data_IF_303615760773
#
_entry.id   IF_303615760773
#
_cell.length_a   1.000
_cell.length_b   1.000
_cell.length_c   1.000
_cell.angle_alpha   90.00
_cell.angle_beta   90.00
_cell.angle_gamma   90.00
#
_symmetry.space_group_name_H-M   'P 1'
#
loop_
_entity.id
_entity.type
_entity.pdbx_description
1 polymer ?
#
# COMPACT_ATOMS: atom_id res chain seq x y z
N UNK A 1 2.15 8.68 -23.05
CA UNK A 1 1.56 8.31 -22.01
C UNK A 1 1.75 9.20 -20.61
N UNK A 2 2.98 9.41 -20.17
CA UNK A 2 3.56 10.53 -19.01
C UNK A 2 2.35 11.37 -19.36
N UNK A 3 2.79 12.45 -20.55
CA UNK A 3 1.78 13.75 -19.72
C UNK A 3 0.16 13.51 -20.04
N UNK A 4 -0.43 12.22 -20.30
CA UNK A 4 -1.62 11.73 -20.01
C UNK A 4 -1.75 12.00 -18.24
N UNK A 5 -0.56 10.87 -17.80
CA UNK A 5 -0.93 10.62 -16.67
C UNK A 5 -0.95 11.96 -15.91
N UNK A 6 -0.01 12.63 -15.84
CA UNK A 6 0.92 13.86 -15.64
C UNK A 6 -0.89 14.98 -15.00
N UNK A 7 -1.50 14.63 -16.39
CA UNK A 7 -2.52 15.66 -16.49
C UNK A 7 -3.69 14.80 -15.63
N UNK A 8 -3.58 13.56 -15.30
CA UNK A 8 -4.20 13.02 -14.50
C UNK A 8 -4.47 12.92 -13.24
N UNK A 9 -3.27 12.99 -12.85
CA UNK A 9 -2.46 13.55 -11.46
C UNK A 9 -3.13 14.88 -11.18
N UNK A 10 -2.56 15.68 -11.95
CA UNK A 10 -3.17 17.20 -11.50
C UNK A 10 -4.51 17.33 -11.44
N UNK A 11 -5.28 16.81 -12.45
CA UNK A 11 -7.18 17.15 -11.75
C UNK A 11 -7.51 16.00 -10.23
N UNK A 12 -6.72 14.98 -10.36
CA UNK A 12 -6.86 14.23 -8.85
C UNK A 12 -6.34 15.30 -7.96
N UNK A 13 -5.31 16.33 -7.88
CA UNK A 13 -4.34 16.59 -6.86
C UNK A 13 -5.63 17.06 -5.48
N UNK A 14 -6.92 17.33 -6.08
CA UNK A 14 -7.92 18.01 -5.43
C UNK A 14 -8.29 16.55 -4.41
N UNK A 15 -8.18 15.66 -4.46
CA UNK A 15 -8.77 14.57 -3.93
C UNK A 15 -7.43 13.98 -2.95
N UNK A 16 -5.99 14.56 -3.15
CA UNK A 16 -5.26 14.66 -2.00
C UNK A 16 -5.76 14.50 -0.28
N UNK A 17 -5.62 13.17 0.03
CA UNK A 17 -5.53 13.25 1.33
C UNK A 17 -4.51 13.98 1.96
N UNK A 18 -4.38 14.68 3.19
CA UNK A 18 -3.39 15.23 3.91
C UNK A 18 -2.25 14.03 4.61
N UNK A 19 -0.89 14.94 4.42
CA UNK A 19 0.10 13.72 4.86
C UNK A 19 0.19 13.76 6.35
N UNK A 20 -0.13 13.17 7.43
CA UNK A 20 -0.35 13.10 8.74
C UNK A 20 1.16 12.81 9.29
N UNK A 21 1.54 13.49 10.24
CA UNK A 21 2.61 12.67 10.60
C UNK A 21 2.52 11.32 11.53
N UNK A 22 3.32 10.39 10.53
CA UNK A 22 3.28 8.95 11.10
C UNK A 22 4.12 8.68 12.60
N UNK A 23 4.41 9.47 13.14
CA UNK A 23 4.94 9.37 14.64
C UNK A 23 4.14 9.29 15.25
N UNK A 24 2.84 10.11 15.21
CA UNK A 24 1.56 9.77 16.27
C UNK A 24 1.08 9.16 16.23
N UNK A 25 1.13 7.90 15.16
CA UNK A 25 0.42 6.65 15.17
C UNK A 25 1.07 5.80 15.53
N UNK A 26 2.06 5.81 16.11
CA UNK A 26 3.17 4.28 16.47
C UNK A 26 2.62 4.36 17.65
N UNK A 27 2.33 4.84 18.65
CA UNK A 27 1.66 4.21 19.98
C UNK A 27 0.63 3.75 19.73
N UNK A 28 -0.57 3.97 18.79
CA UNK A 28 -2.08 3.24 18.51
C UNK A 28 -1.73 1.80 18.18
N UNK A 29 -0.65 1.67 17.33
CA UNK A 29 -0.38 0.66 16.60
C UNK A 29 0.50 -0.23 17.30
N UNK A 30 1.29 -0.09 18.39
CA UNK A 30 1.90 -0.92 18.99
C UNK A 30 1.26 -1.24 19.75
N UNK A 31 -0.16 -1.05 20.31
CA UNK A 31 -0.71 -0.83 21.23
C UNK A 31 -2.09 -1.75 20.61
N UNK A 32 -2.22 -1.75 19.42
CA UNK A 32 -3.17 -2.16 18.41
C UNK A 32 -2.48 -3.93 18.66
N UNK A 33 -1.14 -3.69 18.21
CA UNK A 33 -0.29 -5.28 17.63
C UNK A 33 -0.73 -6.21 19.48
N UNK A 34 -0.31 -5.73 20.64
CA UNK A 34 -0.13 -6.09 21.74
C UNK A 34 -1.48 -6.67 22.33
N UNK A 35 -2.41 -5.77 22.31
CA UNK A 35 -4.32 -6.54 22.41
C UNK A 35 -4.44 -7.72 21.77
N UNK A 36 -3.84 -7.72 20.28
CA UNK A 36 -4.24 -8.47 19.48
C UNK A 36 -3.28 -10.39 19.35
N UNK A 37 -2.51 -9.63 20.46
CA UNK A 37 -1.55 -10.89 21.11
C UNK A 37 0.10 -11.14 20.22
N UNK A 38 0.02 -9.75 19.62
CA UNK A 38 1.61 -9.88 19.38
C UNK A 38 2.51 -9.98 20.78
N UNK A 39 3.89 -10.63 20.48
CA UNK A 39 4.54 -10.23 21.21
C UNK A 39 5.85 -9.05 20.63
N UNK A 40 6.36 -8.02 21.50
CA UNK A 40 7.13 -7.23 20.77
C UNK A 40 7.83 -6.88 22.31
N UNK A 41 8.93 -6.99 22.37
CA UNK A 41 9.81 -7.21 23.86
C UNK A 41 11.21 -6.50 22.97
N UNK A 42 11.36 -5.51 24.05
CA UNK A 42 13.09 -4.84 23.88
C UNK A 42 13.42 -4.10 22.62
N UNK A 43 11.92 -3.77 22.12
CA UNK A 43 12.70 -3.35 20.46
C UNK A 43 11.72 -1.53 20.51
N UNK A 44 11.99 -1.27 20.19
CA UNK A 44 11.24 0.48 19.75
C UNK A 44 11.33 0.94 17.87
N UNK A 45 10.26 1.31 17.66
CA UNK A 45 10.51 2.26 16.51
C UNK A 45 11.03 3.58 16.75
N UNK A 46 12.05 3.92 16.29
CA UNK A 46 12.88 4.69 16.01
C UNK A 46 13.39 5.76 14.52
N UNK A 47 13.76 6.70 14.48
CA UNK A 47 14.16 6.72 13.05
C UNK A 47 15.58 7.44 12.85
N UNK A 48 16.19 6.23 11.60
CA UNK A 48 17.68 6.72 11.20
C UNK A 48 17.45 7.23 10.10
N UNK A 49 19.15 8.04 10.39
CA UNK A 49 19.34 9.01 9.19
C UNK A 49 19.86 8.37 7.95
N UNK A 50 19.16 8.61 6.80
CA UNK A 50 18.69 7.79 5.57
C UNK A 50 18.77 6.42 5.15
N UNK A 51 17.33 6.22 6.21
CA UNK A 51 16.31 4.76 6.49
C UNK A 51 15.15 5.27 6.72
N UNK A 52 14.63 6.15 7.22
CA UNK A 52 13.47 6.74 7.82
C UNK A 52 13.43 5.93 8.82
N UNK A 53 12.00 5.26 9.33
CA UNK A 53 12.10 4.28 10.19
C UNK A 53 12.06 3.11 10.54
N UNK A 54 12.83 2.21 11.61
CA UNK A 54 13.04 1.19 11.71
C UNK A 54 13.31 0.73 13.12
N UNK A 55 13.42 -0.09 13.04
CA UNK A 55 13.46 -1.27 14.57
C UNK A 55 14.74 -1.17 15.30
N UNK A 56 14.92 -0.34 16.91
CA UNK A 56 15.73 0.16 17.37
C UNK A 56 15.80 -0.96 18.93
N UNK A 57 16.62 -1.83 19.22
CA UNK A 57 16.68 -2.63 19.90
C UNK A 57 17.25 -1.60 21.13
N UNK A 58 16.36 -1.88 22.34
CA UNK A 58 16.25 -1.26 23.95
C UNK A 58 16.97 -2.26 25.25
N UNK A 59 17.38 -3.67 24.63
CA UNK A 59 18.21 -4.15 25.35
C UNK A 59 19.19 -5.08 24.40
N UNK A 60 20.35 -6.06 24.62
CA UNK A 60 20.95 -6.44 24.25
C UNK A 60 20.17 -8.18 23.99
N UNK A 61 20.28 -8.78 22.78
CA UNK A 61 19.35 -9.77 22.52
C UNK A 61 20.64 -10.78 21.93
N UNK A 62 20.59 -12.43 22.25
CA UNK A 62 21.41 -13.18 21.87
C UNK A 62 21.09 -14.02 21.04
N UNK A 63 22.28 -14.54 19.81
CA UNK A 63 20.99 -15.53 18.68
C UNK A 63 20.36 -16.12 18.89
N UNK A 64 19.47 -16.33 18.18
CA UNK A 64 17.82 -17.25 18.30
C UNK A 64 17.15 -16.62 19.37
N UNK A 65 17.30 -15.09 19.72
CA UNK A 65 16.11 -14.86 20.65
C UNK A 65 15.04 -14.01 20.26
N UNK A 66 13.78 -14.79 20.42
CA UNK A 66 12.30 -14.21 20.03
C UNK A 66 12.56 -12.12 20.02
N UNK A 67 12.89 -11.64 19.20
CA UNK A 67 12.34 -10.44 19.24
C UNK A 67 10.96 -9.92 19.09
N UNK A 68 10.60 -10.82 17.65
CA UNK A 68 9.09 -10.09 17.36
C UNK A 68 8.27 -11.32 17.08
N UNK A 69 6.95 -11.23 17.49
CA UNK A 69 6.50 -12.20 17.15
C UNK A 69 5.09 -12.18 16.89
N UNK A 70 4.34 -11.87 15.37
CA UNK A 70 3.19 -11.64 15.27
C UNK A 70 1.82 -12.28 14.37
N UNK A 71 0.99 -12.43 15.57
CA UNK A 71 0.09 -13.39 15.00
C UNK A 71 -0.99 -13.33 13.48
N UNK A 72 -1.17 -14.27 12.57
CA UNK A 72 -1.74 -14.83 11.43
C UNK A 72 -2.93 -13.47 11.32
N UNK A 73 -3.52 -13.01 12.28
CA UNK A 73 -4.86 -12.61 12.48
C UNK A 73 -4.33 -10.79 12.02
N UNK A 74 -2.96 -10.67 12.09
CA UNK A 74 -3.04 -9.01 12.17
C UNK A 74 -1.97 -8.90 10.67
N UNK A 75 -1.73 -10.20 10.16
CA UNK A 75 -1.52 -9.65 8.80
C UNK A 75 -2.71 -9.63 7.72
N UNK A 76 -2.32 -8.61 6.69
CA UNK A 76 -3.46 -8.15 5.65
C UNK A 76 -2.92 -9.26 4.64
N UNK A 77 -3.73 -9.95 4.03
CA UNK A 77 -3.17 -11.07 2.86
C UNK A 77 -4.24 -11.07 1.80
N UNK A 78 -3.95 -11.25 0.58
CA UNK A 78 -5.17 -11.47 -0.10
C UNK A 78 -6.10 -12.28 -0.28
N UNK A 79 -6.34 -13.63 0.50
CA UNK A 79 -7.28 -14.35 1.51
C UNK A 79 -8.10 -13.17 1.94
N UNK A 80 -7.65 -12.20 2.54
CA UNK A 80 -8.72 -11.27 3.23
C UNK A 80 -9.54 -10.73 2.37
N UNK A 81 -9.04 -10.57 0.97
CA UNK A 81 -9.77 -9.58 0.20
C UNK A 81 -11.23 -10.74 -0.08
N UNK A 82 -11.02 -12.33 0.24
CA UNK A 82 -12.33 -12.43 -0.28
C UNK A 82 -13.89 -12.19 0.76
N UNK A 83 -13.47 -12.46 1.86
CA UNK A 83 -14.20 -12.05 3.07
C UNK A 83 -14.54 -10.46 3.36
N UNK A 84 -13.89 -9.61 2.57
CA UNK A 84 -13.68 -8.21 2.60
C UNK A 84 -15.35 -7.59 1.28
N UNK A 85 -15.53 -6.25 1.71
CA UNK A 85 -16.05 -5.76 0.38
C UNK A 85 -15.96 -5.86 -1.27
N UNK A 86 -14.56 -6.46 -1.43
CA UNK A 86 -14.19 -6.86 -2.27
C UNK A 86 -14.60 -8.22 -2.65
N UNK A 87 -14.98 -9.25 -2.03
CA UNK A 87 -15.22 -10.46 -2.17
C UNK A 87 -16.64 -10.14 -3.15
N UNK A 88 -17.53 -10.08 -3.65
CA UNK A 88 -18.89 -9.65 -4.49
C UNK A 88 -17.79 -9.50 -5.65
N UNK A 89 -16.85 -8.49 -5.97
CA UNK A 89 -16.41 -8.21 -7.22
C UNK A 89 -14.82 -9.05 -7.44
N UNK A 90 -14.30 -9.74 -6.26
CA UNK A 90 -13.16 -10.62 -7.13
C UNK A 90 -13.90 -12.19 -7.32
N UNK A 91 -15.10 -11.89 -7.06
CA UNK A 91 -16.11 -13.56 -7.63
C UNK A 91 -16.34 -12.96 -9.26
N UNK A 92 -16.46 -11.77 -9.63
CA UNK A 92 -16.57 -11.81 -10.93
C UNK A 92 -15.48 -10.90 -12.01
N UNK A 93 -14.69 -10.71 -11.48
CA UNK A 93 -13.51 -9.89 -12.30
C UNK A 93 -12.24 -11.09 -12.16
N UNK A 94 -11.76 -11.53 -13.28
CA UNK A 94 -11.04 -12.35 -13.63
C UNK A 94 -9.65 -11.85 -13.26
N UNK A 95 -9.37 -10.92 -13.49
CA UNK A 95 -7.84 -9.81 -13.43
C UNK A 95 -7.97 -10.08 -11.17
N UNK A 96 -8.38 -9.81 -10.61
CA UNK A 96 -8.85 -9.70 -9.13
C UNK A 96 -8.79 -11.71 -8.55
N UNK A 97 -8.83 -12.55 -9.06
CA UNK A 97 -9.01 -13.90 -9.34
C UNK A 97 -7.67 -14.15 -9.77
N UNK A 98 -7.13 -13.59 -10.52
CA UNK A 98 -5.16 -14.11 -11.08
C UNK A 98 -4.26 -13.77 -10.31
N UNK A 99 -4.51 -12.15 -9.82
CA UNK A 99 -3.61 -11.59 -9.77
C UNK A 99 -3.79 -10.94 -7.83
N UNK A 100 -3.59 -11.76 -7.75
CA UNK A 100 -3.44 -11.47 -5.43
C UNK A 100 -3.01 -10.00 -4.94
N UNK A 101 -1.77 -10.15 -5.81
CA UNK A 101 -1.28 -8.74 -5.87
C UNK A 101 -2.37 -7.37 -5.94
N UNK A 102 -2.90 -7.60 -6.96
CA UNK A 102 -3.77 -5.95 -7.27
C UNK A 102 -4.84 -6.38 -6.12
N UNK A 103 -5.64 -7.54 -5.43
CA UNK A 103 -6.34 -8.07 -4.76
C UNK A 103 -6.21 -7.26 -3.48
N UNK A 104 -4.48 -7.45 -3.60
CA UNK A 104 -4.09 -7.12 -1.84
C UNK A 104 -3.84 -5.23 -1.72
N UNK A 105 -3.30 -4.54 -2.50
CA UNK A 105 -3.72 -3.57 -2.71
C UNK A 105 -5.04 -2.82 -2.82
N UNK A 106 -6.19 -3.57 -3.86
CA UNK A 106 -7.63 -2.91 -3.57
C UNK A 106 -7.55 -3.09 -2.22
N UNK A 107 -7.66 -4.02 -1.33
CA UNK A 107 -7.80 -4.88 -0.33
C UNK A 107 -7.43 -2.98 0.82
N UNK A 108 -6.39 -3.16 0.69
CA UNK A 108 -5.81 -2.13 1.46
C UNK A 108 -5.91 -0.53 1.25
N UNK A 109 -6.67 -0.17 0.11
CA UNK A 109 -7.49 0.80 -0.22
C UNK A 109 -8.93 0.86 0.34
N UNK A 110 -9.68 -0.02 0.07
CA UNK A 110 -10.84 -0.09 1.00
C UNK A 110 -10.82 0.18 2.50
N UNK A 111 -9.80 -0.56 2.96
CA UNK A 111 -9.36 -0.44 4.42
C UNK A 111 -9.22 0.64 4.90
N UNK A 112 -8.16 1.58 3.68
CA UNK A 112 -7.65 2.58 4.22
C UNK A 112 -8.99 3.98 4.27
N UNK A 113 -10.02 3.83 3.50
CA UNK A 113 -10.95 4.52 3.61
C UNK A 113 -12.69 3.91 4.59
N UNK A 114 -12.09 2.89 4.52
CA UNK A 114 -12.98 2.34 5.63
C UNK A 114 -13.04 2.92 7.33
N UNK A 115 -13.66 3.90 7.98
CA UNK A 115 -13.72 4.11 9.06
C UNK A 115 -13.19 3.06 10.33
N UNK A 116 -13.96 2.23 10.21
CA UNK A 116 -14.25 1.08 11.21
C UNK A 116 -13.31 0.43 10.86
N UNK A 117 -12.16 0.07 9.75
CA UNK A 117 -11.22 -0.44 9.66
C UNK A 117 -10.24 -1.29 10.61
N UNK A 118 -10.23 -2.53 10.79
CA UNK A 118 -9.63 -3.37 11.73
C UNK A 118 -8.32 -3.09 11.64
N UNK A 119 -7.67 -2.96 10.50
CA UNK A 119 -6.08 -2.65 10.12
C UNK A 119 -5.89 -1.03 10.11
N UNK A 120 -6.76 -0.02 10.58
CA UNK A 120 -7.00 1.52 10.63
C UNK A 120 -5.39 1.97 11.42
N UNK A 121 -4.98 1.01 12.51
CA UNK A 121 -3.83 1.35 13.36
C UNK A 121 -2.47 1.12 12.52
N UNK A 122 -2.38 -0.55 11.72
CA UNK A 122 -1.28 -0.74 10.82
C UNK A 122 -1.38 0.37 9.57
N UNK A 123 -2.25 0.56 9.20
CA UNK A 123 -2.42 1.90 7.53
C UNK A 123 -2.55 3.28 8.01
N UNK A 124 -2.42 3.71 9.09
CA UNK A 124 -1.88 5.36 9.86
C UNK A 124 0.01 5.21 9.78
N UNK A 125 0.58 4.21 10.12
CA UNK A 125 1.89 4.05 9.98
C UNK A 125 2.70 3.79 8.98
N UNK A 126 2.11 3.50 8.14
CA UNK A 126 2.40 3.52 6.34
C UNK A 126 3.15 5.11 6.03
N UNK A 127 4.16 4.49 5.15
CA UNK A 127 4.99 5.51 4.85
C UNK A 127 3.81 5.93 3.68
N UNK A 128 3.99 7.58 3.38
CA UNK A 128 3.53 8.51 2.28
C UNK A 128 3.88 8.56 0.87
N UNK A 129 5.25 8.23 0.61
CA UNK A 129 6.21 8.18 -0.01
C UNK A 129 6.85 7.13 0.07
N UNK A 130 7.63 7.00 -1.12
CA UNK A 130 8.08 5.70 -1.74
C UNK A 130 9.43 6.04 -2.52
N UNK A 131 10.82 5.59 -2.79
CA UNK A 131 11.88 5.80 -3.73
C UNK A 131 11.62 4.96 -4.40
N UNK A 132 10.58 4.73 -5.37
CA UNK A 132 10.40 3.56 -6.63
C UNK A 132 10.39 3.92 -7.83
N UNK A 133 10.40 3.42 -8.65
CA UNK A 133 10.88 4.13 -9.94
C UNK A 133 9.42 4.32 -10.40
N UNK A 134 8.55 4.74 -9.99
CA UNK A 134 7.35 5.41 -10.13
C UNK A 134 7.31 6.99 -9.71
N UNK A 135 7.98 7.32 -8.51
CA UNK A 135 8.24 8.63 -8.04
C UNK A 135 9.30 9.34 -8.98
N UNK A 136 10.45 8.36 -10.10
CA UNK A 136 10.81 8.85 -10.44
C UNK A 136 10.32 10.15 -11.46
N UNK A 137 11.03 11.50 -11.78
CA UNK A 137 10.97 12.44 -12.59
C UNK A 137 11.28 11.77 -13.93
N UNK A 138 11.09 12.92 -15.14
CA UNK A 138 11.48 12.52 -16.38
C UNK A 138 12.79 12.34 -16.46
N UNK A 139 14.07 13.33 -15.98
CA UNK A 139 14.94 13.35 -16.06
C UNK A 139 16.06 11.89 -15.40
N UNK A 140 15.07 11.14 -14.16
CA UNK A 140 16.03 10.42 -13.19
C UNK A 140 15.53 8.80 -14.14
N UNK A 141 14.51 9.04 -14.88
CA UNK A 141 14.21 7.77 -15.45
C UNK A 141 15.44 7.74 -16.79
N UNK A 142 15.50 8.68 -17.69
CA UNK A 142 16.35 9.26 -18.53
C UNK A 142 18.06 8.55 -18.41
N UNK A 143 18.81 9.04 -17.57
CA UNK A 143 19.58 8.31 -15.98
C UNK A 143 20.24 6.78 -16.39
N UNK A 144 18.75 5.96 -16.52
CA UNK A 144 18.93 4.81 -16.68
C UNK A 144 18.89 4.41 -18.10
N UNK A 145 19.38 4.66 -19.28
CA UNK A 145 19.37 5.03 -20.21
C UNK A 145 20.45 3.73 -20.41
N UNK A 146 20.96 3.17 -21.82
CA UNK A 146 22.06 2.09 -21.33
C UNK A 146 21.95 0.92 -20.59
N UNK A 147 20.67 0.90 -19.64
CA UNK A 147 21.28 -0.05 -18.28
C UNK A 147 20.36 -0.96 -18.78
N UNK A 148 20.32 -1.99 -18.14
CA UNK A 148 19.13 -3.28 -18.53
C UNK A 148 17.78 -3.31 -17.51
N UNK A 149 18.03 -2.09 -17.40
CA UNK A 149 16.86 -2.00 -15.72
C UNK A 149 15.60 -0.62 -16.85
N UNK A 150 16.35 -0.06 -17.29
CA UNK A 150 15.15 0.47 -18.31
C UNK A 150 13.38 0.00 -18.91
N UNK A 151 14.17 -0.81 -19.29
CA UNK A 151 12.36 -1.75 -20.04
C UNK A 151 11.72 -2.29 -18.83
N UNK A 152 12.08 -3.30 -18.03
CA UNK A 152 11.41 -3.72 -17.43
C UNK A 152 10.97 -2.29 -16.56
N UNK A 153 11.46 -1.62 -16.08
CA UNK A 153 11.08 -0.26 -15.11
C UNK A 153 9.71 0.28 -16.35
N UNK A 154 10.02 0.91 -17.14
CA UNK A 154 8.84 1.09 -18.15
C UNK A 154 7.88 0.10 -18.71
N UNK A 155 7.99 -0.86 -18.40
CA UNK A 155 7.04 -2.38 -18.49
C UNK A 155 6.02 -2.05 -17.12
N UNK A 156 6.75 -1.78 -15.90
CA UNK A 156 6.21 -1.45 -14.82
C UNK A 156 5.21 -0.94 -14.49
N UNK A 157 5.63 0.54 -15.27
CA UNK A 157 5.06 1.87 -15.34
C UNK A 157 3.77 2.17 -16.05
N UNK A 158 3.96 1.57 -17.67
CA UNK A 158 2.91 0.71 -18.44
C UNK A 158 1.50 -0.04 -17.74
N UNK A 159 2.37 -1.08 -16.60
CA UNK A 159 1.29 -2.12 -16.20
C UNK A 159 0.28 -1.92 -15.26
N UNK A 160 0.89 -0.38 -14.32
CA UNK A 160 0.28 -0.04 -13.72
C UNK A 160 -0.50 1.17 -14.15
N UNK A 161 -0.30 1.76 -15.03
CA UNK A 161 -1.13 2.32 -15.48
C UNK A 161 -2.58 1.91 -16.50
N UNK A 162 -2.10 1.08 -17.29
CA UNK A 162 -3.09 -0.04 -17.90
C UNK A 162 -4.00 -0.32 -16.79
N UNK A 163 -3.75 -1.14 -15.55
CA UNK A 163 -4.12 -1.43 -14.04
C UNK A 163 -4.95 -0.44 -14.10
N UNK A 164 -4.87 0.68 -13.30
CA UNK A 164 -5.44 2.14 -13.01
C UNK A 164 -6.82 2.00 -13.92
N UNK A 165 -6.64 2.58 -15.23
CA UNK A 165 -7.55 2.74 -16.31
C UNK A 165 -8.63 1.54 -16.23
N UNK A 166 -8.00 0.29 -15.96
CA UNK A 166 -9.37 -0.72 -16.07
C UNK A 166 -9.70 -0.72 -14.77
N UNK A 167 -9.61 -0.50 -13.58
CA UNK A 167 -9.98 -0.42 -12.05
C UNK A 167 -11.41 0.60 -12.10
N UNK A 168 -10.26 1.85 -12.66
CA UNK A 168 -11.67 3.00 -12.48
C UNK A 168 -12.55 3.14 -13.28
N UNK A 169 -12.48 2.42 -14.45
CA UNK A 169 -13.48 2.08 -15.60
C UNK A 169 -14.86 0.81 -14.95
N UNK A 170 -14.39 -0.18 -13.99
CA UNK A 170 -14.62 -1.02 -13.26
C UNK A 170 -15.67 -0.38 -12.55
N UNK A 171 -15.41 -0.36 -11.76
CA UNK A 171 -16.09 0.84 -10.57
C UNK A 171 -16.97 1.60 -11.09
N UNK A 172 -16.42 2.47 -12.03
CA UNK A 172 -17.74 3.42 -12.94
C UNK A 172 -19.12 2.40 -13.13
N UNK A 173 -18.65 1.69 -13.94
CA UNK A 173 -19.84 0.97 -14.44
C UNK A 173 -20.33 -0.36 -13.57
N UNK A 174 -19.85 -0.88 -12.01
CA UNK A 174 -20.17 -1.81 -11.69
C UNK A 174 -20.80 -1.03 -10.35
N UNK A 175 -22.25 -1.94 -9.81
CA UNK A 175 -22.82 -1.43 -8.52
C UNK A 175 -22.55 -2.76 -7.48
N UNK A 176 -21.56 -2.50 -6.98
CA UNK A 176 -21.43 -3.50 -5.74
C UNK A 176 -20.28 -2.69 -4.59
N UNK A 177 -20.45 -2.50 -3.29
CA UNK A 177 -20.51 -2.05 -2.26
C UNK A 177 -18.71 -1.83 -2.22
N UNK A 178 -17.62 -2.31 -3.08
CA UNK A 178 -15.81 -2.25 -3.00
C UNK A 178 -16.02 -1.35 -4.48
N UNK A 179 -16.88 -1.01 -5.48
CA UNK A 179 -17.29 -0.07 -6.46
C UNK A 179 -17.46 1.38 -6.06
N UNK A 180 -18.53 1.13 -4.86
CA UNK A 180 -19.71 2.58 -4.04
C UNK A 180 -18.36 3.25 -3.46
N UNK A 181 -17.65 1.97 -3.04
CA UNK A 181 -16.55 2.55 -1.66
C UNK A 181 -15.49 3.70 -2.81
N UNK A 182 -15.21 2.70 -3.52
CA UNK A 182 -13.57 2.95 -4.53
C UNK A 182 -13.96 4.15 -5.56
N UNK A 183 -15.33 4.11 -5.89
CA UNK A 183 -15.93 5.45 -7.37
C UNK A 183 -15.43 7.03 -7.06
N UNK A 184 -15.31 7.33 -6.06
CA UNK A 184 -15.17 8.70 -5.19
C UNK A 184 -13.49 8.78 -4.49
N UNK A 185 -13.04 7.61 -4.47
CA UNK A 185 -11.82 8.07 -4.51
C UNK A 185 -10.77 7.14 -4.46
N UNK A 186 -10.56 6.24 -5.53
CA UNK A 186 -9.85 5.90 -6.48
C UNK A 186 -8.99 6.59 -7.53
N UNK A 187 -7.96 6.85 -6.90
CA UNK A 187 -7.01 8.03 -7.38
C UNK A 187 -5.59 7.18 -8.09
N UNK A 188 -4.95 7.97 -8.86
CA UNK A 188 -3.65 6.84 -9.52
C UNK A 188 -3.12 7.07 -8.36
N UNK A 189 -2.83 8.10 -8.18
CA UNK A 189 -1.75 8.25 -6.67
C UNK A 189 -1.85 7.40 -5.66
N UNK A 190 -2.88 7.08 -5.36
CA UNK A 190 -3.02 5.94 -4.37
C UNK A 190 -3.27 4.49 -4.81
N UNK A 191 -3.46 4.48 -6.33
CA UNK A 191 -3.23 3.16 -6.84
C UNK A 191 -1.97 2.33 -6.87
N UNK A 192 -1.55 3.17 -6.95
CA UNK A 192 0.26 3.03 -7.43
C UNK A 192 0.99 2.69 -5.62
N UNK A 193 0.66 4.09 -5.45
CA UNK A 193 1.37 4.20 -4.01
C UNK A 193 0.67 3.00 -3.04
N UNK A 194 -0.34 2.38 -2.91
CA UNK A 194 -0.92 1.12 -2.37
C UNK A 194 0.04 -0.06 -2.89
N UNK A 195 -0.26 -0.33 -4.16
CA UNK A 195 0.97 -1.33 -5.19
C UNK A 195 2.37 -1.49 -5.00
N UNK A 196 2.70 -0.50 -4.32
CA UNK A 196 4.33 -0.28 -3.76
C UNK A 196 4.31 -0.85 -2.36
N UNK A 197 3.69 -0.85 -1.58
CA UNK A 197 3.74 -1.56 0.23
C UNK A 197 4.10 -2.97 -0.34
N UNK A 198 3.73 -3.99 -1.15
CA UNK A 198 4.14 -5.17 -1.56
C UNK A 198 5.41 -5.30 -1.45
N UNK A 199 6.31 -4.30 -1.80
CA UNK A 199 7.78 -5.06 -1.24
C UNK A 199 7.79 -5.09 0.23
N UNK A 200 6.91 -4.69 1.00
CA UNK A 200 7.40 -4.86 2.80
C UNK A 200 6.16 -5.68 3.22
N UNK A 201 5.12 -5.74 2.43
CA UNK A 201 3.92 -6.95 3.08
C UNK A 201 4.25 -8.36 2.72
N UNK A 202 4.09 -9.39 3.40
CA UNK A 202 4.44 -10.74 3.43
C UNK A 202 3.22 -11.51 2.69
#
# INVERSE_FOLDING_TARGET
MQNILDKIVQVESEMKVAVADRSAGFGEFISWMKSNGAEVDGVKIAQFSGYDYGLQAEKDFEEGELMIAVPRKLMMSADNAKDSVLGPLMRKDPMLQHMPNVALSLLLLAEKFNPDSFWRPYIKVLPTLYTTVLYFTTSELQELKGSPTLEPTLKQCRNIARQYAYFSKLFQNTTDPASDLLRDVFTYEQYWSVRMFKLFCV
#
